data_IF_610376694758
#
_entry.id   IF_610376694758
#
_cell.length_a   1.000
_cell.length_b   1.000
_cell.length_c   1.000
_cell.angle_alpha   90.00
_cell.angle_beta   90.00
_cell.angle_gamma   90.00
#
_symmetry.space_group_name_H-M   'P 1'
#
loop_
_entity.id
_entity.type
_entity.pdbx_description
1 polymer ?
#
# COMPACT_ATOMS: atom_id res chain seq x y z
N UNK A 1 -7.23 26.55 6.94
CA UNK A 1 -6.83 25.07 6.51
C UNK A 1 -6.38 24.67 7.59
N UNK A 2 -6.71 23.44 8.04
CA UNK A 2 -5.73 23.14 9.49
C UNK A 2 -4.47 22.10 8.22
N UNK A 3 -4.02 21.21 9.21
CA UNK A 3 -2.50 20.57 9.18
C UNK A 3 -2.72 19.44 8.34
N UNK A 4 -2.84 19.19 7.25
CA UNK A 4 -2.78 18.24 6.38
C UNK A 4 -2.07 16.68 7.22
N UNK A 5 -3.09 15.78 7.65
CA UNK A 5 -2.81 14.74 7.83
C UNK A 5 -3.02 13.16 7.05
N UNK A 6 -4.07 13.45 6.06
CA UNK A 6 -4.37 11.96 5.12
C UNK A 6 -4.61 12.58 3.78
N UNK A 7 -4.27 12.42 2.60
CA UNK A 7 -4.50 12.30 1.08
C UNK A 7 -4.21 11.29 0.63
N UNK A 8 -4.88 11.07 -0.35
CA UNK A 8 -5.07 9.96 -0.96
C UNK A 8 -4.68 8.42 -0.53
N UNK A 9 -4.91 7.89 0.50
CA UNK A 9 -4.04 6.91 1.15
C UNK A 9 -3.06 7.14 2.12
N UNK A 10 -2.30 8.45 1.88
CA UNK A 10 -1.11 8.70 2.00
C UNK A 10 -1.30 9.85 3.76
N UNK A 11 -0.48 9.21 4.51
CA UNK A 11 -0.95 9.73 6.12
C UNK A 11 0.33 10.70 6.01
N UNK A 12 -0.08 11.60 6.70
CA UNK A 12 1.14 12.55 6.88
C UNK A 12 1.52 13.24 7.97
N UNK A 13 2.81 12.69 8.52
CA UNK A 13 3.19 12.89 9.95
C UNK A 13 4.00 14.05 10.07
N UNK A 14 3.67 15.69 10.30
CA UNK A 14 4.93 16.46 10.07
C UNK A 14 5.69 16.63 11.89
N UNK A 15 6.76 16.57 11.65
CA UNK A 15 7.99 17.13 13.08
C UNK A 15 8.24 18.61 12.99
N UNK A 16 9.10 19.28 13.35
CA UNK A 16 9.85 20.51 13.06
C UNK A 16 11.06 20.33 12.70
N UNK A 17 11.51 19.23 12.33
CA UNK A 17 12.56 18.67 11.92
C UNK A 17 12.09 18.26 10.31
N UNK A 18 11.10 17.42 10.05
CA UNK A 18 11.03 16.33 9.18
C UNK A 18 9.73 15.83 8.71
N UNK A 19 9.29 15.03 7.51
CA UNK A 19 8.05 14.88 7.35
C UNK A 19 8.04 13.74 6.83
N UNK A 20 6.99 12.42 7.87
CA UNK A 20 7.22 11.07 7.52
C UNK A 20 5.73 11.06 6.71
N UNK A 21 6.23 9.90 5.72
CA UNK A 21 4.99 9.99 4.78
C UNK A 21 4.71 8.43 4.90
N UNK A 22 3.27 7.65 4.95
CA UNK A 22 2.81 6.36 5.52
C UNK A 22 1.62 6.17 4.56
N UNK A 23 1.73 4.71 4.19
CA UNK A 23 0.38 4.15 3.82
C UNK A 23 0.04 3.23 4.07
N UNK A 24 0.37 2.59 5.42
CA UNK A 24 0.28 1.74 6.41
C UNK A 24 -0.68 1.34 6.43
N UNK A 25 -1.65 2.35 6.83
CA UNK A 25 -3.53 2.20 6.64
C UNK A 25 -3.93 1.46 5.63
N UNK A 26 -3.27 2.26 4.59
CA UNK A 26 -4.03 2.06 2.89
C UNK A 26 -3.86 0.74 2.14
N UNK A 27 -2.16 0.29 2.65
CA UNK A 27 -2.07 -1.27 2.22
C UNK A 27 -2.91 -2.06 3.40
N UNK A 28 -2.91 -2.16 4.42
CA UNK A 28 -3.80 -2.89 5.91
C UNK A 28 -5.11 -3.34 4.94
N UNK A 29 -5.95 -1.65 4.90
CA UNK A 29 -7.41 -1.74 4.42
C UNK A 29 -7.32 -2.33 2.82
N UNK A 30 -6.69 -2.34 2.14
CA UNK A 30 -6.29 -3.28 0.96
C UNK A 30 -6.17 -4.64 0.80
N UNK A 31 -5.56 -5.16 2.25
CA UNK A 31 -5.13 -6.31 2.25
C UNK A 31 -6.31 -6.68 2.98
N UNK A 32 -6.94 -5.98 3.51
CA UNK A 32 -8.28 -6.79 3.88
C UNK A 32 -9.31 -6.28 3.07
N UNK A 33 -9.52 -5.86 2.32
CA UNK A 33 -10.54 -5.37 1.02
C UNK A 33 -10.36 -6.77 0.09
N UNK A 34 -9.02 -7.05 -0.06
CA UNK A 34 -8.57 -8.38 -1.20
C UNK A 34 -8.34 -9.88 -0.31
N UNK A 35 -8.83 -10.06 0.93
CA UNK A 35 -8.34 -11.16 1.69
C UNK A 35 -7.56 -11.50 1.72
N UNK A 36 -6.34 -10.73 1.72
CA UNK A 36 -5.05 -11.24 1.80
C UNK A 36 -4.28 -10.29 3.06
N UNK A 37 -5.50 -10.34 4.47
CA UNK A 37 -4.98 -10.23 5.29
C UNK A 37 -4.18 -11.63 5.91
N UNK A 38 -2.99 -12.04 6.13
CA UNK A 38 -2.42 -12.80 6.98
C UNK A 38 -2.16 -13.47 6.24
N UNK A 39 -2.24 -13.55 4.38
CA UNK A 39 -1.64 -14.60 3.80
C UNK A 39 0.18 -14.61 3.80
N UNK A 40 0.68 -15.85 3.83
CA UNK A 40 2.40 -15.96 3.79
C UNK A 40 2.83 -15.14 2.18
N UNK A 41 3.73 -13.85 3.02
CA UNK A 41 4.11 -13.42 1.50
C UNK A 41 5.14 -14.24 0.65
N UNK A 42 5.15 -14.00 -0.72
CA UNK A 42 5.67 -14.95 -1.29
C UNK A 42 6.98 -14.46 -1.63
N UNK A 43 8.67 -15.21 -1.20
CA UNK A 43 9.79 -13.73 -1.19
C UNK A 43 9.79 -13.58 -3.17
N UNK A 44 9.69 -13.95 -3.69
CA UNK A 44 9.16 -13.85 -5.44
C UNK A 44 8.07 -12.94 -5.78
N UNK A 45 8.18 -11.83 -5.88
CA UNK A 45 7.00 -11.03 -6.51
C UNK A 45 6.40 -11.76 -7.48
N UNK A 46 5.54 -11.92 -8.41
CA UNK A 46 5.76 -12.18 -10.54
C UNK A 46 5.77 -10.71 -10.15
N UNK A 47 6.28 -11.16 -11.65
CA UNK A 47 6.88 -9.88 -12.25
C UNK A 47 5.08 -9.28 -13.33
N UNK A 48 5.09 -7.94 -12.93
CA UNK A 48 4.07 -7.33 -13.62
C UNK A 48 3.70 -7.11 -15.17
N UNK A 49 4.82 -6.86 -15.43
CA UNK A 49 4.70 -6.62 -17.18
C UNK A 49 4.64 -8.13 -17.98
N UNK A 50 4.95 -9.41 -17.29
CA UNK A 50 4.68 -10.30 -17.47
C UNK A 50 3.66 -10.26 -18.36
N UNK A 51 2.92 -10.70 -19.97
CA UNK A 51 2.15 -11.12 -20.83
C UNK A 51 1.31 -12.35 -20.00
N UNK A 52 0.35 -12.48 -19.65
CA UNK A 52 -0.46 -13.80 -19.07
C UNK A 52 -1.15 -14.24 -20.98
N UNK A 53 -0.42 -15.56 -21.21
CA UNK A 53 -1.20 -16.27 -22.66
C UNK A 53 -2.54 -16.88 -21.87
N UNK A 54 -3.74 -16.92 -22.41
CA UNK A 54 -4.69 -18.02 -22.50
C UNK A 54 -4.33 -19.38 -22.72
N UNK A 55 -4.82 -20.10 -21.40
CA UNK A 55 -4.43 -21.63 -21.36
C UNK A 55 -5.63 -22.09 -22.35
N UNK A 56 -5.13 -22.66 -23.83
CA UNK A 56 -6.06 -23.08 -24.97
C UNK A 56 -7.35 -24.33 -24.61
#
# INVERSE_FOLDING_TARGET
LGKLRYFLGIEFARSQADINLSQRKYVHDLLDETCYLGTCPVDTPMDPNVKLLKDE
#
